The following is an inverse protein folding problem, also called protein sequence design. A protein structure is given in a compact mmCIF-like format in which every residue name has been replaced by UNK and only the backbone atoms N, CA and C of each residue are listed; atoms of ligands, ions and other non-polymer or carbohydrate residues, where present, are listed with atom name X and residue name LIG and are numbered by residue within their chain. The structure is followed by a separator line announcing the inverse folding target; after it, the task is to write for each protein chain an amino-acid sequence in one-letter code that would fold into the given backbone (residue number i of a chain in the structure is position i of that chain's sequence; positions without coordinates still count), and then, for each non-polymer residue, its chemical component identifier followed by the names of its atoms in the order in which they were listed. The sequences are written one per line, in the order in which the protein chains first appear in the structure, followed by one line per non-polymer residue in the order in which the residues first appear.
data_IF_716846168904
#
_entry.id   IF_716846168904
#
_cell.length_a   1.000
_cell.length_b   1.000
_cell.length_c   1.000
_cell.angle_alpha   90.00
_cell.angle_beta   90.00
_cell.angle_gamma   90.00
#
_symmetry.space_group_name_H-M   'P 1'
#
loop_
_entity.id
_entity.type
_entity.pdbx_description
1 polymer ?
#
# COMPACT_ATOMS: atom_id res chain seq x y z
N UNK A 1 7.04 6.59 30.17
CA UNK A 1 7.71 5.68 29.80
C UNK A 1 7.16 4.33 28.86
N UNK A 2 5.61 4.86 29.07
CA UNK A 2 4.83 4.28 27.68
C UNK A 2 4.61 4.67 26.38
N UNK A 3 5.19 5.91 25.54
CA UNK A 3 5.15 6.30 24.48
C UNK A 3 6.57 6.16 23.89
N UNK A 4 7.61 5.64 24.77
CA UNK A 4 9.04 5.53 24.29
C UNK A 4 9.21 3.43 24.00
N UNK A 5 8.00 2.69 24.67
CA UNK A 5 7.38 1.75 24.29
C UNK A 5 7.00 1.20 22.87
N UNK A 6 5.80 2.59 22.36
CA UNK A 6 4.81 2.35 21.11
C UNK A 6 5.70 3.08 20.52
N UNK A 7 6.62 3.77 20.81
CA UNK A 7 7.62 4.43 19.47
C UNK A 7 8.46 2.96 19.55
N UNK A 8 8.90 2.26 20.04
CA UNK A 8 10.16 1.22 19.24
C UNK A 8 9.39 0.22 18.89
N UNK A 9 7.84 0.00 18.87
CA UNK A 9 6.97 -1.04 17.73
C UNK A 9 6.89 -0.72 16.82
N UNK A 10 6.98 0.78 16.46
CA UNK A 10 6.40 1.63 15.37
C UNK A 10 7.89 1.10 14.20
N UNK A 11 9.31 1.32 15.04
CA UNK A 11 10.23 1.22 14.37
C UNK A 11 10.78 -0.23 13.67
N UNK A 12 9.83 -1.52 13.74
CA UNK A 12 10.55 -2.98 14.00
C UNK A 12 10.17 -3.26 12.49
N UNK A 13 8.65 -2.94 12.17
CA UNK A 13 7.90 -2.86 10.57
C UNK A 13 8.24 -2.05 9.98
N UNK A 14 9.33 -1.74 9.36
CA UNK A 14 9.54 -0.61 8.61
C UNK A 14 11.03 -1.12 7.40
N UNK A 15 11.03 -0.14 6.48
CA UNK A 15 11.87 -0.54 5.52
C UNK A 15 13.61 -0.70 5.78
N UNK A 16 13.92 0.34 6.90
CA UNK A 16 15.37 0.21 7.14
C UNK A 16 15.49 -1.03 8.29
N UNK A 17 14.76 -1.39 8.92
CA UNK A 17 14.76 -2.76 9.78
C UNK A 17 14.56 -4.23 8.74
N UNK A 18 13.96 -4.03 7.99
CA UNK A 18 13.29 -5.25 6.91
C UNK A 18 15.04 -4.63 5.93
N UNK A 19 15.78 -3.68 5.84
CA UNK A 19 17.22 -3.87 5.18
C UNK A 19 18.47 -4.29 6.20
N UNK A 20 17.99 -3.52 7.39
CA UNK A 20 18.75 -4.44 8.94
C UNK A 20 19.19 -5.97 8.64
N UNK A 21 17.96 -6.40 8.75
CA UNK A 21 17.29 -8.03 8.91
C UNK A 21 18.19 -9.11 7.57
N UNK A 22 18.10 -8.45 6.82
CA UNK A 22 18.79 -8.67 4.96
C UNK A 22 20.21 -8.38 5.49
N UNK A 23 20.80 -7.34 5.74
CA UNK A 23 21.95 -7.29 5.85
C UNK A 23 22.98 -7.87 7.15
N UNK A 24 22.37 -9.01 7.86
CA UNK A 24 22.47 -9.41 9.02
C UNK A 24 23.18 -8.77 10.12
N UNK A 25 22.31 -7.23 10.24
CA UNK A 25 23.13 -6.04 11.19
C UNK A 25 22.69 -6.31 12.34
N UNK A 26 23.36 -5.89 13.42
CA UNK A 26 22.78 -6.47 14.66
C UNK A 26 21.84 -4.94 15.09
N UNK A 27 20.99 -4.74 15.37
CA UNK A 27 19.82 -3.35 15.38
C UNK A 27 19.78 -3.56 17.37
N UNK A 28 20.23 -2.33 17.94
CA UNK A 28 19.38 -2.30 19.51
C UNK A 28 18.40 -2.05 19.42
N UNK A 29 17.32 -1.53 18.13
CA UNK A 29 15.87 -1.50 18.70
C UNK A 29 15.73 -2.78 18.37
N UNK A 30 16.09 -3.37 17.29
CA UNK A 30 15.45 -4.80 17.48
C UNK A 30 15.14 -5.55 18.83
N UNK A 31 17.19 -5.54 19.36
CA UNK A 31 16.98 -6.09 20.28
C UNK A 31 16.32 -5.71 21.49
N UNK A 32 15.83 -4.46 21.98
CA UNK A 32 15.51 -4.00 22.60
C UNK A 32 13.97 -4.27 23.04
N UNK A 33 13.39 -4.77 21.57
CA UNK A 33 11.37 -4.77 21.28
C UNK A 33 11.98 -6.46 21.51
N UNK A 34 12.98 -7.04 21.35
CA UNK A 34 12.45 -8.44 21.40
C UNK A 34 12.55 -9.02 22.97
N UNK A 35 13.72 -8.87 23.83
CA UNK A 35 13.64 -8.87 24.72
C UNK A 35 12.44 -8.35 25.98
N UNK A 36 11.60 -7.24 25.39
CA UNK A 36 10.46 -6.62 26.10
C UNK A 36 9.37 -6.96 25.52
N UNK A 37 8.90 -7.98 23.93
CA UNK A 37 7.83 -8.18 23.79
C UNK A 37 7.90 -9.82 23.57
N UNK A 38 8.94 -10.43 23.68
CA UNK A 38 8.90 -12.03 23.82
C UNK A 38 9.39 -13.16 24.52
N UNK A 39 8.98 -14.28 25.14
CA UNK A 39 9.16 -15.12 26.39
C UNK A 39 10.65 -15.58 25.65
N UNK A 40 11.37 -16.20 26.31
CA UNK A 40 12.25 -16.56 25.89
C UNK A 40 12.86 -16.73 24.57
N UNK A 41 13.82 -15.54 24.01
CA UNK A 41 14.10 -15.16 23.01
C UNK A 41 15.48 -16.27 22.30
N UNK A 42 16.41 -16.46 23.35
CA UNK A 42 17.72 -17.14 23.36
C UNK A 42 17.03 -19.00 22.74
N UNK A 43 16.03 -19.51 22.80
CA UNK A 43 15.42 -20.11 22.66
C UNK A 43 14.86 -20.89 21.18
N UNK A 44 14.66 -19.24 20.42
CA UNK A 44 13.87 -18.93 19.42
C UNK A 44 14.27 -18.85 18.08
N UNK A 45 13.79 -19.03 17.00
CA UNK A 45 14.57 -18.45 15.85
C UNK A 45 13.97 -16.70 15.27
N UNK A 46 14.47 -16.24 14.74
CA UNK A 46 14.24 -14.85 14.51
C UNK A 46 12.50 -14.48 13.71
N UNK A 47 12.12 -15.36 13.00
CA UNK A 47 10.66 -15.87 12.79
C UNK A 47 9.89 -15.86 13.57
N UNK A 48 10.00 -16.48 14.67
CA UNK A 48 9.36 -17.06 15.94
C UNK A 48 9.19 -15.55 16.08
N UNK A 49 10.09 -15.12 16.74
CA UNK A 49 10.29 -13.55 17.38
C UNK A 49 9.66 -12.53 16.65
N UNK A 50 9.59 -12.44 15.44
CA UNK A 50 9.05 -11.42 14.47
C UNK A 50 7.20 -11.56 14.62
N UNK A 51 6.55 -12.55 14.68
CA UNK A 51 5.46 -13.50 14.90
C UNK A 51 5.05 -13.10 16.32
N UNK A 52 5.81 -13.24 17.32
CA UNK A 52 5.55 -12.30 18.71
C UNK A 52 4.99 -10.88 18.59
N UNK A 53 6.19 -10.11 18.11
CA UNK A 53 6.04 -9.04 18.16
C UNK A 53 4.94 -8.19 17.18
N UNK A 54 4.63 -9.40 16.22
CA UNK A 54 3.52 -8.94 15.29
C UNK A 54 1.89 -9.07 16.00
N UNK A 55 2.41 -10.43 16.97
CA UNK A 55 0.73 -10.59 17.74
C UNK A 55 0.65 -9.47 18.50
N UNK A 56 1.75 -8.74 19.39
CA UNK A 56 1.77 -7.61 20.40
C UNK A 56 0.96 -6.78 19.58
N UNK A 57 1.69 -6.15 17.93
CA UNK A 57 1.01 -5.17 17.26
C UNK A 57 -1.05 -5.38 17.21
N UNK A 58 -1.19 -6.46 16.84
CA UNK A 58 -2.57 -6.89 16.77
C UNK A 58 -3.54 -6.80 18.33
N UNK A 59 -3.36 -7.12 19.03
CA UNK A 59 -3.47 -7.43 20.23
C UNK A 59 -3.54 -5.74 21.11
N UNK A 60 -2.63 -5.33 21.27
CA UNK A 60 -2.42 -4.17 22.26
C UNK A 60 -2.41 -3.01 21.35
N UNK A 61 -1.80 -2.58 19.72
CA UNK A 61 -1.46 -1.67 19.57
C UNK A 61 -1.32 -1.90 18.00
N UNK A 62 -2.43 -1.69 16.93
CA UNK A 62 -2.71 -2.01 15.44
C UNK A 62 -2.54 -0.56 14.81
N UNK A 63 -1.16 -0.69 14.83
CA UNK A 63 -1.02 0.79 14.41
C UNK A 63 -1.16 0.56 12.46
N UNK A 64 -0.32 1.92 11.65
CA UNK A 64 -1.14 1.91 10.34
C UNK A 64 -0.23 0.64 9.68
N UNK A 65 0.94 -0.05 9.92
CA UNK A 65 1.31 -0.94 9.51
C UNK A 65 0.39 -1.88 9.25
N UNK A 66 0.12 -2.47 10.55
CA UNK A 66 -0.92 -3.95 11.06
C UNK A 66 -1.64 -3.64 9.82
N UNK A 67 -2.26 -2.58 9.59
CA UNK A 67 -3.53 -2.33 8.68
C UNK A 67 -3.21 -2.27 6.95
N UNK A 68 -2.20 -2.05 6.60
CA UNK A 68 -1.57 -2.13 5.37
C UNK A 68 -1.18 -3.89 4.77
N UNK A 69 -0.12 -3.96 6.52
CA UNK A 69 0.14 -5.22 5.92
C UNK A 69 -1.04 -6.53 5.93
N UNK A 70 -2.32 -6.19 6.74
CA UNK A 70 -3.66 -7.14 7.26
C UNK A 70 -4.17 -6.51 5.42
N UNK A 71 -4.62 -5.84 5.21
CA UNK A 71 -5.34 -5.42 3.71
C UNK A 71 -4.62 -6.33 2.95
N UNK A 72 -3.34 -6.00 2.65
CA UNK A 72 -2.59 -6.56 1.42
C UNK A 72 -2.43 -8.07 1.47
N UNK A 73 -2.47 -8.70 2.38
CA UNK A 73 -2.63 -9.99 2.49
C UNK A 73 -3.68 -10.90 2.84
N UNK A 74 -5.00 -9.72 2.90
CA UNK A 74 -6.06 -10.00 2.88
C UNK A 74 -7.04 -9.96 1.31
N UNK A 75 -6.42 -8.76 0.76
CA UNK A 75 -7.02 -8.20 -0.64
C UNK A 75 -6.15 -9.14 -1.56
N UNK A 76 -4.80 -8.94 -1.95
CA UNK A 76 -3.60 -9.46 -2.94
C UNK A 76 -4.03 -10.84 -2.96
N UNK A 77 -3.48 -11.64 -1.56
CA UNK A 77 -3.28 -12.92 -1.43
C UNK A 77 -4.40 -13.96 -1.07
N UNK A 78 -5.70 -13.23 -0.41
CA UNK A 78 -6.64 -14.11 -0.49
C UNK A 78 -7.90 -14.05 -1.03
N UNK A 79 -7.76 -12.79 -1.68
CA UNK A 79 -8.93 -12.61 -3.37
C UNK A 79 -8.51 -13.09 -4.12
N UNK A 80 -7.37 -12.10 -4.39
CA UNK A 80 -7.01 -12.08 -5.76
C UNK A 80 -5.59 -12.64 -5.87
N UNK A 81 -5.01 -12.94 -7.30
CA UNK A 81 -3.88 -13.35 -7.43
C UNK A 81 -2.81 -12.63 -7.89
N UNK A 82 -1.36 -12.82 -7.52
CA UNK A 82 -0.03 -11.77 -7.62
C UNK A 82 -0.16 -11.28 -9.06
N UNK A 83 -0.69 -12.82 -9.69
CA UNK A 83 0.09 -13.26 -11.26
C UNK A 83 -1.10 -11.49 -12.20
N UNK A 84 -2.16 -11.38 -11.60
CA UNK A 84 -3.48 -10.62 -11.84
C UNK A 84 -3.51 -9.54 -11.65
N UNK A 85 -3.41 -8.70 -10.43
CA UNK A 85 -3.28 -7.50 -9.40
C UNK A 85 -2.13 -7.26 -9.10
N UNK A 86 -2.01 -5.77 -9.73
CA UNK A 86 -0.55 -4.91 -8.87
C UNK A 86 -1.47 -4.18 -7.61
N UNK A 87 -0.59 -4.33 -6.75
CA UNK A 87 -0.66 -3.59 -5.49
C UNK A 87 0.17 -2.26 -5.84
N UNK A 88 -0.22 -0.83 -5.68
CA UNK A 88 0.56 0.32 -5.14
C UNK A 88 0.31 1.26 -4.03
N UNK A 89 1.25 1.27 -3.47
CA UNK A 89 1.15 2.00 -1.74
C UNK A 89 1.73 3.46 -1.73
N UNK A 90 1.27 4.15 -1.01
CA UNK A 90 1.23 5.91 -1.54
C UNK A 90 1.59 7.18 -2.36
N UNK A 91 0.78 5.86 -2.95
CA UNK A 91 0.35 7.09 -4.43
C UNK A 91 -0.24 8.68 -4.23
N UNK A 92 0.75 9.55 -4.35
CA UNK A 92 0.35 10.98 -4.72
C UNK A 92 -0.98 11.35 -5.61
N UNK A 93 -1.30 11.79 -5.27
CA UNK A 93 -2.80 12.24 -5.64
C UNK A 93 -3.39 14.02 -5.46
N UNK A 94 -3.34 14.69 -6.70
CA UNK A 94 -3.51 16.01 -5.91
C UNK A 94 -2.71 16.60 -4.45
N UNK A 95 -3.56 17.04 -3.70
CA UNK A 95 -2.78 17.02 -2.12
C UNK A 95 -2.88 15.93 -1.44
N UNK A 96 -3.29 15.20 -2.03
CA UNK A 96 -3.53 13.81 -0.98
C UNK A 96 -2.45 12.76 -1.58
N UNK A 97 -2.05 11.30 -0.21
CA UNK A 97 -1.39 10.33 -0.39
C UNK A 97 -2.27 9.07 -0.74
N UNK A 98 -2.61 8.63 -1.32
CA UNK A 98 -3.24 7.43 -1.15
C UNK A 98 -2.48 6.54 -0.51
N UNK A 99 -2.93 5.72 0.69
CA UNK A 99 -2.22 4.16 1.53
C UNK A 99 -1.97 3.32 0.62
N UNK A 100 -2.87 2.49 -0.03
CA UNK A 100 -2.85 1.90 -0.93
C UNK A 100 -4.05 1.49 -2.09
N UNK A 101 -3.41 1.66 -3.42
CA UNK A 101 -4.07 1.06 -4.60
C UNK A 101 -3.87 -0.51 -4.95
N UNK A 102 -5.23 -1.03 -5.50
CA UNK A 102 -5.25 -2.38 -5.81
C UNK A 102 -5.56 -2.13 -7.40
N UNK A 103 -5.28 -2.59 -8.36
CA UNK A 103 -5.08 -3.02 -9.56
C UNK A 103 -5.32 -4.25 -10.24
N UNK A 104 -7.10 -4.71 -10.78
CA UNK A 104 -6.81 -5.66 -11.65
C UNK A 104 -8.35 -5.82 -12.14
N UNK A 105 -7.99 -5.07 -13.49
CA UNK A 105 -9.11 -4.91 -14.74
C UNK A 105 -10.21 -3.53 -14.25
N UNK A 106 -9.92 -2.96 -12.65
CA UNK A 106 -10.29 -1.79 -12.10
C UNK A 106 -9.30 -1.74 -10.91
N UNK A 107 -9.13 -0.36 -10.76
CA UNK A 107 -8.54 0.30 -9.96
C UNK A 107 -9.08 0.98 -8.53
N UNK A 108 -9.03 0.25 -7.37
CA UNK A 108 -9.60 0.36 -6.24
C UNK A 108 -8.35 1.15 -5.30
N UNK A 109 -9.00 2.24 -4.68
CA UNK A 109 -8.17 2.95 -3.89
C UNK A 109 -8.97 2.43 -2.40
N UNK A 110 -7.84 2.10 -1.67
CA UNK A 110 -7.76 2.44 0.34
C UNK A 110 -7.83 2.98 0.76
N UNK A 111 -7.72 3.97 1.75
CA UNK A 111 -7.63 4.57 2.50
C UNK A 111 -7.86 3.98 3.60
N UNK A 112 -6.56 4.30 4.92
CA UNK A 112 -6.86 3.62 6.16
C UNK A 112 -7.03 4.76 6.46
N UNK A 113 -8.18 4.19 8.03
CA UNK A 113 -8.36 4.98 9.43
C UNK A 113 -8.14 4.14 10.16
N UNK A 114 -7.10 3.68 11.24
CA UNK A 114 -6.78 3.48 12.00
C UNK A 114 -6.89 3.85 13.37
N UNK A 115 -7.12 3.39 14.62
CA UNK A 115 -7.82 3.47 15.99
C UNK A 115 -6.81 4.82 16.30
N UNK A 116 -5.32 5.43 15.77
CA UNK A 116 -4.89 6.40 16.35
C UNK A 116 -5.30 7.54 15.32
N UNK A 117 -6.03 7.50 14.34
CA UNK A 117 -6.37 8.37 13.13
C UNK A 117 -7.40 9.47 13.57
N UNK A 118 -7.65 10.50 13.32
CA UNK A 118 -8.72 11.48 13.16
C UNK A 118 -9.11 11.17 11.64
N UNK A 119 -10.56 11.63 11.62
CA UNK A 119 -11.31 11.58 10.68
C UNK A 119 -11.47 13.02 9.68
N UNK A 120 -10.41 14.02 10.47
CA UNK A 120 -10.96 15.29 9.31
C UNK A 120 -10.66 15.63 8.03
N UNK A 121 -9.39 15.18 7.86
CA UNK A 121 -9.02 15.34 6.33
C UNK A 121 -9.47 14.12 5.36
N UNK A 122 -10.23 13.25 5.93
CA UNK A 122 -10.85 12.23 4.98
C UNK A 122 -11.86 12.77 4.16
N UNK A 123 -12.64 13.83 4.02
CA UNK A 123 -13.17 14.47 2.80
C UNK A 123 -12.59 14.85 1.57
N UNK A 124 -11.48 15.62 2.20
CA UNK A 124 -10.67 16.17 0.86
C UNK A 124 -9.94 14.85 0.32
N UNK A 125 -9.48 14.20 1.11
CA UNK A 125 -8.70 12.98 0.68
C UNK A 125 -9.81 12.35 -0.52
N UNK A 126 -10.92 11.84 0.03
CA UNK A 126 -11.73 11.13 -1.13
C UNK A 126 -12.05 11.74 -2.16
N UNK A 127 -12.03 13.13 -2.03
CA UNK A 127 -12.33 14.29 -3.28
C UNK A 127 -11.41 14.29 -3.92
N UNK A 128 -9.82 14.21 -3.34
CA UNK A 128 -8.97 14.16 -4.30
C UNK A 128 -8.41 12.88 -5.22
N UNK A 129 -9.05 11.40 -4.20
CA UNK A 129 -8.79 9.85 -4.86
C UNK A 129 -9.84 9.81 -5.99
N UNK A 130 -11.16 10.39 -6.35
CA UNK A 130 -11.72 10.45 -7.01
C UNK A 130 -11.45 11.02 -8.03
N UNK A 131 -10.56 12.14 -8.18
CA UNK A 131 -9.78 12.85 -9.70
C UNK A 131 -8.98 12.00 -9.76
N UNK A 132 -8.68 10.52 -9.73
CA UNK A 132 -7.82 9.46 -10.41
C UNK A 132 -8.58 8.14 -10.42
N UNK A 133 -9.33 8.28 -9.25
CA UNK A 133 -9.47 6.30 -9.80
C UNK A 133 -11.24 6.98 -9.33
N UNK A 134 -11.75 5.57 -9.95
CA UNK A 134 -13.03 5.74 -10.23
C UNK A 134 -13.89 4.58 -9.03
N UNK A 135 -13.14 4.17 -8.06
CA UNK A 135 -13.87 3.29 -7.54
C UNK A 135 -12.65 3.49 -5.54
N UNK A 136 -13.14 4.34 -4.42
CA UNK A 136 -13.02 4.37 -3.37
C UNK A 136 -13.23 3.79 -2.10
N UNK A 137 -12.21 3.50 -1.18
CA UNK A 137 -12.62 2.60 -0.28
C UNK A 137 -12.08 2.96 0.92
N UNK A 138 -12.58 3.62 2.21
CA UNK A 138 -12.21 3.84 3.24
C UNK A 138 -12.34 2.35 4.26
N UNK A 139 -11.25 1.87 5.12
CA UNK A 139 -11.18 0.90 5.98
C UNK A 139 -10.71 1.58 6.99
N UNK A 140 -11.74 1.08 8.06
CA UNK A 140 -11.57 1.51 9.44
C UNK A 140 -11.56 0.47 10.18
N UNK A 141 -12.33 0.60 11.69
CA UNK A 141 -12.49 -0.16 12.62
C UNK A 141 -13.94 0.34 13.31
N UNK A 142 -14.87 -0.72 14.28
CA UNK A 142 -15.99 -0.60 14.35
C UNK A 142 -16.10 0.61 15.10
N UNK A 143 -15.74 1.27 16.20
CA UNK A 143 -16.21 2.55 16.72
C UNK A 143 -15.85 3.50 15.75
N UNK A 144 -14.82 3.53 14.81
CA UNK A 144 -15.10 4.69 13.67
C UNK A 144 -16.36 4.62 12.65
N UNK A 145 -17.20 3.50 12.62
CA UNK A 145 -18.26 3.93 11.58
C UNK A 145 -19.09 4.29 11.51
N UNK A 146 -19.82 4.93 12.69
CA UNK A 146 -20.86 5.74 12.67
C UNK A 146 -20.08 6.91 12.30
N UNK A 147 -19.40 7.12 12.53
CA UNK A 147 -19.18 8.89 12.63
C UNK A 147 -18.50 8.93 11.01
N UNK A 148 -18.02 7.80 10.75
CA UNK A 148 -17.16 7.89 8.79
C UNK A 148 -18.47 7.37 8.06
N UNK A 149 -19.74 6.71 8.61
CA UNK A 149 -21.07 6.98 7.69
C UNK A 149 -21.62 8.46 7.89
N UNK A 150 -21.76 9.41 8.70
CA UNK A 150 -21.93 10.69 8.85
C UNK A 150 -21.40 11.70 7.63
N UNK A 151 -19.82 11.09 7.58
CA UNK A 151 -18.83 12.28 6.69
C UNK A 151 -19.47 11.62 5.53
N UNK A 152 -19.59 10.67 4.64
CA UNK A 152 -19.96 9.96 3.58
C UNK A 152 -21.08 10.36 2.85
N UNK A 153 -22.02 10.61 4.01
CA UNK A 153 -23.51 10.87 3.80
C UNK A 153 -23.66 12.30 3.05
N UNK A 154 -23.08 12.83 3.65
CA UNK A 154 -22.35 14.67 3.02
C UNK A 154 -21.83 14.40 1.89
N UNK A 155 -20.90 13.74 1.25
CA UNK A 155 -20.10 13.66 0.23
C UNK A 155 -20.64 13.37 -1.09
N UNK A 156 -21.86 13.10 -0.95
CA UNK A 156 -22.76 12.18 -2.12
C UNK A 156 -21.98 11.33 -2.91
N UNK A 157 -21.05 10.77 -2.61
CA UNK A 157 -20.23 9.53 -3.21
C UNK A 157 -20.51 8.17 -2.97
N UNK A 158 -20.15 7.00 -3.84
CA UNK A 158 -20.24 5.44 -3.53
C UNK A 158 -19.02 5.20 -2.76
N UNK A 159 -18.49 5.52 -1.88
CA UNK A 159 -17.53 5.06 -1.11
C UNK A 159 -17.73 3.72 -0.53
N UNK A 160 -16.75 3.15 -0.86
CA UNK A 160 -16.88 1.72 0.12
C UNK A 160 -15.89 1.86 1.33
N UNK A 161 -17.18 1.01 2.33
CA UNK A 161 -16.70 0.99 3.81
C UNK A 161 -16.46 -0.53 4.13
N UNK A 162 -15.16 -0.54 4.87
CA UNK A 162 -14.66 -2.06 4.89
C UNK A 162 -14.10 -1.65 6.36
N UNK A 163 -14.52 -2.86 7.49
CA UNK A 163 -13.95 -2.40 8.93
C UNK A 163 -13.10 -4.07 9.16
N UNK A 164 -12.17 -3.38 9.91
CA UNK A 164 -11.06 -4.14 9.91
C UNK A 164 -11.50 -4.80 11.63
N UNK A 165 -11.81 -5.71 11.68
CA UNK A 165 -12.16 -6.53 13.29
C UNK A 165 -11.05 -6.61 13.93
N UNK A 166 -11.15 -6.76 15.53
CA UNK A 166 -9.90 -7.58 16.48
C UNK A 166 -9.72 -8.56 16.14
N UNK A 167 -10.61 -9.24 15.70
CA UNK A 167 -10.00 -10.92 15.04
C UNK A 167 -9.21 -10.78 13.73
N UNK A 168 -9.07 -9.48 13.26
CA UNK A 168 -8.54 -9.62 12.28
C UNK A 168 -8.80 -10.29 10.73
N UNK A 169 -10.24 -9.36 10.81
CA UNK A 169 -11.32 -10.09 9.66
C UNK A 169 -11.53 -8.75 9.16
N UNK A 170 -11.60 -8.88 7.81
CA UNK A 170 -12.16 -7.06 6.98
C UNK A 170 -13.85 -8.07 6.33
N UNK A 171 -14.36 -6.90 7.30
CA UNK A 171 -15.99 -7.08 7.10
C UNK A 171 -15.90 -5.82 6.22
N UNK A 172 -17.14 -6.38 4.99
CA UNK A 172 -17.45 -5.39 3.84
C UNK A 172 -18.66 -4.93 4.79
N UNK A 173 -18.90 -3.56 4.55
CA UNK A 173 -20.04 -2.83 5.20
C UNK A 173 -20.69 -1.93 4.03
N UNK A 174 -20.14 -1.79 3.12
CA UNK A 174 -20.46 -1.40 1.71
C UNK A 174 -19.59 -1.45 0.62
N UNK A 175 -20.20 -2.61 -0.72
CA UNK A 175 -19.49 -2.11 -1.86
C UNK A 175 -19.06 -0.83 -2.29
N UNK A 176 -17.33 -0.10 -2.56
CA UNK A 176 -17.23 0.63 -3.66
C UNK A 176 -17.99 0.70 -5.09
N UNK A 177 -18.61 1.56 -4.71
CA UNK A 177 -19.11 1.55 -6.94
C UNK A 177 -18.07 2.59 -7.78
N UNK A 178 -18.64 2.36 -9.30
CA UNK A 178 -17.75 3.40 -9.94
C UNK A 178 -18.42 4.13 -10.16
N UNK A 179 -17.39 5.13 -9.97
CA UNK A 179 -17.98 6.45 -10.09
C UNK A 179 -16.43 7.62 -11.05
N UNK A 180 -17.41 8.30 -12.00
CA UNK A 180 -16.65 8.80 -12.83
C UNK A 180 -16.53 10.21 -13.37
N UNK A 181 -17.67 10.79 -12.26
CA UNK A 181 -17.97 11.98 -12.18
C UNK A 181 -16.67 13.22 -12.29
N UNK A 182 -15.92 12.82 -11.57
CA UNK A 182 -15.15 13.92 -10.97
C UNK A 182 -13.64 13.67 -11.63
N UNK A 183 -13.66 12.29 -12.09
CA UNK A 183 -12.14 12.17 -12.72
C UNK A 183 -11.62 13.37 -13.44
N UNK A 184 -10.42 13.69 -13.46
CA UNK A 184 -10.08 14.53 -13.88
C UNK A 184 -8.61 14.63 -14.77
N UNK A 185 -8.89 14.55 -15.96
CA UNK A 185 -7.63 14.46 -17.33
C UNK A 185 -5.93 14.75 -16.83
N UNK A 186 -6.43 16.27 -15.98
CA UNK A 186 -4.88 16.92 -15.77
C UNK A 186 -4.07 15.99 -14.55
N UNK A 187 -5.32 15.74 -13.47
CA UNK A 187 -4.65 15.31 -11.91
C UNK A 187 -4.23 13.54 -12.62
N UNK A 188 -5.30 13.22 -13.71
CA UNK A 188 -4.55 11.39 -13.60
C UNK A 188 -3.04 11.72 -14.48
N UNK A 189 -3.09 13.00 -15.77
CA UNK A 189 -2.07 12.94 -16.17
C UNK A 189 -0.53 12.85 -15.55
N UNK A 190 -0.78 14.11 -14.21
CA UNK A 190 0.52 14.05 -13.47
C UNK A 190 0.72 12.78 -12.69
N UNK A 191 -0.06 11.55 -12.73
CA UNK A 191 0.31 10.45 -11.99
C UNK A 191 1.27 10.00 -12.81
N UNK A 192 1.39 10.01 -13.92
CA UNK A 192 2.24 9.19 -15.13
C UNK A 192 3.69 9.54 -15.47
N UNK A 193 4.71 8.74 -14.66
CA UNK A 193 6.11 8.89 -15.16
C UNK A 193 6.06 8.81 -16.73
N UNK A 194 7.61 9.79 -16.84
CA UNK A 194 7.93 10.30 -18.30
C UNK A 194 7.60 8.88 -19.42
N UNK A 195 7.97 7.81 -19.28
CA UNK A 195 7.64 6.94 -20.00
C UNK A 195 6.42 6.11 -20.18
N UNK A 196 5.70 6.33 -19.15
CA UNK A 196 4.38 6.22 -18.86
C UNK A 196 3.83 6.40 -19.96
N UNK A 197 3.13 8.18 -19.77
CA UNK A 197 2.24 8.89 -20.81
C UNK A 197 3.09 8.92 -22.58
N UNK A 198 4.48 8.63 -22.34
CA UNK A 198 4.99 8.74 -23.65
C UNK A 198 4.29 7.63 -24.40
N UNK A 199 4.43 5.81 -23.73
CA UNK A 199 3.78 5.01 -24.11
C UNK A 199 2.46 4.96 -24.62
N UNK A 200 1.74 5.64 -23.68
CA UNK A 200 0.20 5.68 -23.84
C UNK A 200 0.28 6.82 -25.22
N UNK A 201 0.72 7.62 -25.46
CA UNK A 201 0.50 8.67 -26.28
C UNK A 201 1.04 8.17 -27.90
N UNK A 202 2.19 7.46 -27.61
CA UNK A 202 2.56 6.68 -28.96
C UNK A 202 1.74 5.48 -29.39
N UNK A 203 1.10 4.78 -28.12
CA UNK A 203 0.41 3.73 -28.77
C UNK A 203 -1.14 4.58 -29.14
N UNK A 204 -1.39 5.61 -28.97
CA UNK A 204 -2.75 6.01 -29.42
C UNK A 204 -2.65 6.72 -30.52
N UNK A 205 -1.67 7.65 -30.93
CA UNK A 205 -0.77 8.31 -32.12
C UNK A 205 -0.03 8.05 -32.79
N UNK A 206 0.37 6.78 -32.57
CA UNK A 206 1.65 6.27 -33.17
C UNK A 206 3.24 6.88 -33.53
N UNK A 207 2.74 8.44 -32.69
CA UNK A 207 4.05 9.10 -32.73
C UNK A 207 4.00 9.41 -31.47
N UNK A 208 5.87 10.21 -31.22
CA UNK A 208 5.80 11.29 -30.47
C UNK A 208 6.07 12.25 -30.83
N UNK A 209 5.96 13.77 -30.07
CA UNK A 209 5.81 14.92 -30.20
C UNK A 209 7.24 15.49 -30.73
N UNK A 210 7.40 15.86 -31.96
CA UNK A 210 8.84 16.51 -32.77
C UNK A 210 9.02 17.95 -32.07
N UNK A 211 9.33 17.96 -30.36
CA UNK A 211 9.23 19.50 -30.30
C UNK A 211 10.66 19.61 -29.28
N UNK A 212 11.01 20.76 -28.85
CA UNK A 212 12.25 21.25 -27.80
C UNK A 212 11.82 20.39 -26.98
N UNK A 213 12.82 20.06 -26.13
CA UNK A 213 12.60 19.13 -24.75
C UNK A 213 12.05 20.45 -23.91
N UNK A 214 12.05 21.29 -23.83
CA UNK A 214 11.71 22.45 -22.77
C UNK A 214 9.40 22.41 -23.27
N UNK A 215 9.26 22.31 -24.40
CA UNK A 215 7.44 21.97 -24.87
C UNK A 215 7.42 20.71 -24.37
N UNK A 216 8.38 19.81 -24.25
CA UNK A 216 8.00 18.43 -24.75
C UNK A 216 6.95 18.07 -23.23
N UNK A 217 7.04 18.31 -22.40
CA UNK A 217 5.77 17.86 -21.32
C UNK A 217 4.47 18.68 -21.44
N UNK A 218 4.24 19.72 -22.06
CA UNK A 218 3.42 20.23 -22.04
C UNK A 218 2.89 20.16 -23.52
N UNK A 219 3.18 19.93 -24.47
CA UNK A 219 2.49 19.12 -25.91
C UNK A 219 2.36 17.65 -25.56
N UNK A 220 3.18 16.60 -24.50
CA UNK A 220 2.58 15.17 -24.34
C UNK A 220 1.15 15.69 -23.50
N UNK A 221 1.48 16.37 -22.44
CA UNK A 221 0.16 16.96 -21.93
C UNK A 221 -1.01 17.33 -23.01
N UNK A 222 -0.86 18.19 -23.38
CA UNK A 222 -1.90 18.42 -24.58
C UNK A 222 -2.90 17.12 -25.13
N UNK A 223 -1.96 16.69 -25.51
CA UNK A 223 -1.83 15.34 -26.68
C UNK A 223 -2.89 13.96 -25.92
N UNK A 224 -2.40 13.76 -24.75
CA UNK A 224 -3.15 13.06 -23.81
C UNK A 224 -4.58 13.42 -23.12
N UNK A 225 -4.52 15.18 -22.99
CA UNK A 225 -5.57 15.74 -23.01
C UNK A 225 -7.02 16.07 -24.16
N UNK A 226 -6.19 15.40 -24.94
CA UNK A 226 -7.67 15.21 -26.36
C UNK A 226 -7.88 13.72 -26.93
N UNK A 227 -7.19 12.92 -25.61
CA UNK A 227 -7.95 11.67 -25.48
C UNK A 227 -9.05 11.24 -24.88
N UNK A 228 -10.13 10.66 -25.24
CA UNK A 228 -11.30 10.03 -24.67
C UNK A 228 -10.94 9.51 -23.28
N UNK A 229 -11.74 10.42 -22.15
CA UNK A 229 -11.07 10.31 -20.35
C UNK A 229 -11.55 8.70 -20.69
N UNK A 230 -12.39 7.45 -21.07
CA UNK A 230 -12.46 5.98 -20.96
C UNK A 230 -11.18 5.72 -21.72
N UNK A 231 -10.73 6.08 -22.63
CA UNK A 231 -9.85 4.81 -23.21
C UNK A 231 -8.27 5.39 -22.50
N UNK A 232 -7.90 7.02 -22.35
CA UNK A 232 -7.40 7.56 -21.41
C UNK A 232 -6.74 6.51 -19.90
N UNK A 233 -8.00 6.84 -19.56
CA UNK A 233 -7.78 5.93 -18.33
C UNK A 233 -7.52 4.57 -18.05
N UNK A 234 -8.23 3.64 -19.14
CA UNK A 234 -7.85 2.57 -19.24
C UNK A 234 -6.41 2.05 -19.38
N UNK A 235 -5.70 2.98 -20.66
CA UNK A 235 -4.65 2.80 -20.74
C UNK A 235 -3.57 3.42 -19.47
N UNK A 236 -3.93 4.33 -18.86
CA UNK A 236 -2.99 4.88 -17.41
C UNK A 236 -3.34 3.60 -16.44
N UNK A 237 -4.46 2.80 -16.33
CA UNK A 237 -4.34 1.72 -15.59
C UNK A 237 -3.51 0.37 -16.26
N UNK A 238 -3.42 -0.08 -17.30
CA UNK A 238 -2.36 -0.58 -18.05
C UNK A 238 -1.06 -0.40 -17.41
N UNK A 239 -0.66 1.06 -17.83
CA UNK A 239 0.81 1.73 -17.22
C UNK A 239 1.00 1.30 -15.52
N UNK A 240 0.16 1.78 -14.70
CA UNK A 240 0.04 1.61 -13.44
C UNK A 240 0.30 0.13 -13.04
N UNK A 241 -0.25 -0.90 -13.86
CA UNK A 241 -0.42 -2.54 -13.42
C UNK A 241 1.34 -2.72 -13.60
N UNK A 242 1.56 -2.07 -14.46
CA UNK A 242 3.62 -2.68 -14.91
C UNK A 242 4.30 -2.15 -13.58
N UNK A 243 3.61 -1.28 -12.94
CA UNK A 243 4.66 -0.37 -11.85
C UNK A 243 5.78 -1.67 -10.71
N UNK A 244 4.78 -2.70 -10.60
CA UNK A 244 4.98 -3.53 -9.73
C UNK A 244 5.42 -5.11 -9.76
N UNK A 245 6.50 -5.43 -9.95
CA UNK A 245 7.07 -6.79 -10.31
C UNK A 245 7.56 -7.59 -9.14
N UNK A 246 7.16 -8.67 -8.61
CA UNK A 246 8.04 -9.04 -7.12
C UNK A 246 8.18 -10.50 -8.16
N UNK A 247 8.97 -11.22 -7.18
CA UNK A 247 9.99 -12.64 -7.35
C UNK A 247 8.70 -13.41 -6.58
N UNK A 248 7.87 -14.46 -7.23
CA UNK A 248 6.41 -14.53 -7.19
C UNK A 248 6.72 -15.84 -5.91
N UNK A 249 7.90 -16.72 -6.54
CA UNK A 249 8.03 -18.14 -5.33
C UNK A 249 8.71 -17.37 -4.42
N UNK A 250 9.71 -16.71 -4.32
CA UNK A 250 10.86 -16.26 -3.23
C UNK A 250 9.12 -15.13 -2.13
N UNK A 251 8.44 -14.21 -2.90
CA UNK A 251 7.58 -13.54 -2.08
C UNK A 251 6.79 -14.83 -1.34
N UNK A 252 6.09 -15.76 -1.82
CA UNK A 252 5.21 -16.65 -1.14
C UNK A 252 5.94 -17.46 0.14
N UNK A 253 7.13 -17.79 0.19
CA UNK A 253 7.94 -18.01 1.16
C UNK A 253 8.00 -17.14 2.46
N UNK A 254 7.83 -15.42 1.91
CA UNK A 254 7.49 -14.62 3.03
C UNK A 254 6.76 -14.56 4.36
N UNK A 255 7.48 -14.88 5.43
CA UNK A 255 6.10 -14.50 6.54
C UNK A 255 5.21 -13.95 6.59
N UNK A 256 3.73 -13.71 7.34
CA UNK A 256 2.57 -13.13 7.39
C UNK A 256 3.17 -11.55 7.68
N UNK A 257 3.81 -11.84 8.75
CA UNK A 257 4.39 -10.47 9.38
C UNK A 257 5.13 -10.05 8.58
N UNK A 258 5.86 -9.68 7.54
CA UNK A 258 6.60 -9.19 6.46
C UNK A 258 5.94 -9.04 5.14
N UNK A 259 5.02 -9.67 4.67
CA UNK A 259 4.93 -9.33 3.21
C UNK A 259 4.21 -8.13 3.03
N UNK A 260 4.13 -7.04 3.22
CA UNK A 260 3.96 -5.87 2.84
C UNK A 260 5.56 -5.08 2.61
N UNK A 261 6.82 -5.01 3.46
CA UNK A 261 7.49 -4.71 3.15
C UNK A 261 8.28 -5.13 2.36
N UNK A 262 8.35 -6.65 1.98
CA UNK A 262 9.17 -7.45 1.03
C UNK A 262 8.32 -6.86 -0.08
N UNK A 263 6.70 -6.70 -0.24
CA UNK A 263 6.21 -6.82 -1.39
C UNK A 263 6.64 -5.34 -2.22
N UNK A 264 6.69 -4.10 -1.28
CA UNK A 264 7.31 -2.81 -1.72
C UNK A 264 8.20 -2.37 -1.67
N UNK A 265 9.43 -3.08 -1.42
CA UNK A 265 11.05 -2.78 -1.43
C UNK A 265 11.66 -3.74 -2.66
N UNK A 266 10.88 -4.38 -3.41
CA UNK A 266 11.20 -4.91 -4.67
C UNK A 266 12.58 -5.58 -4.56
N UNK A 267 12.77 -6.25 -3.96
CA UNK A 267 13.83 -7.62 -3.34
C UNK A 267 14.11 -8.10 -4.48
N UNK A 268 15.86 -8.31 -4.53
CA UNK A 268 16.48 -9.48 -5.74
C UNK A 268 16.45 -10.48 -5.03
N UNK A 269 16.46 -11.80 -5.89
CA UNK A 269 16.20 -13.18 -4.76
C UNK A 269 17.45 -13.28 -4.12
N UNK A 270 18.46 -13.15 -4.40
CA UNK A 270 19.56 -12.80 -2.62
C UNK A 270 19.36 -12.23 -2.12
N UNK A 271 18.36 -10.94 -1.81
CA UNK A 271 17.62 -10.29 -0.44
C UNK A 271 16.63 -11.83 -0.31
N UNK A 272 16.02 -12.19 -0.92
CA UNK A 272 14.92 -13.07 -0.31
C UNK A 272 15.73 -14.18 0.46
N UNK A 273 16.95 -14.69 0.19
CA UNK A 273 17.59 -15.30 0.66
C UNK A 273 18.33 -15.24 1.56
N UNK A 274 19.12 -14.23 1.66
CA UNK A 274 19.23 -13.35 3.02
C UNK A 274 18.11 -13.10 4.40
N UNK A 275 16.90 -12.75 3.73
CA UNK A 275 16.22 -12.85 4.45
C UNK A 275 15.74 -14.24 5.36
N UNK A 276 15.44 -15.13 4.48
CA UNK A 276 15.42 -16.51 4.60
C UNK A 276 16.24 -17.01 6.01
N UNK A 277 17.83 -16.87 5.50
CA UNK A 277 18.64 -17.34 6.79
C UNK A 277 18.70 -16.60 7.75
N UNK A 278 18.17 -15.10 7.60
CA UNK A 278 18.05 -14.37 9.05
C UNK A 278 16.77 -14.62 9.62
N UNK A 279 15.89 -15.16 9.36
CA UNK A 279 14.60 -15.45 9.62
C UNK A 279 14.56 -17.04 10.45
N UNK A 280 15.52 -17.36 9.41
CA UNK A 280 15.78 -19.43 10.11
C UNK A 280 16.97 -19.21 11.68
N UNK A 281 18.06 -17.95 11.40
CA UNK A 281 18.90 -17.74 12.43
C UNK A 281 18.51 -17.91 14.19
N UNK A 282 19.13 -18.81 15.23
CA UNK A 282 19.07 -18.30 16.07
C UNK A 282 19.03 -17.31 16.79
N UNK A 283 18.38 -16.37 17.67
CA UNK A 283 18.59 -14.87 17.95
C UNK A 283 19.81 -15.18 18.78
N UNK A 284 20.70 -14.18 18.87
CA UNK A 284 21.77 -14.28 19.35
C UNK A 284 22.81 -15.44 18.80
N UNK A 285 22.90 -16.15 18.15
CA UNK A 285 23.51 -16.94 17.06
C UNK A 285 24.18 -16.22 16.02
N UNK A 286 25.60 -16.60 16.29
CA UNK A 286 26.37 -15.96 14.98
C UNK A 286 26.71 -17.16 13.82
#
# INVERSE_FOLDING_TARGET
METNKKSNLNRIFTRNMLRHFIEGKTDNTYSAVVRRYTIEPEKKNNKELISEIYCELKRNYRNEYFYKNTLLNKLLLGVHSVNTTTALTEVSIAKSKADFVLINGKAIVYEIKTELDNLERLSSQIDDYYKVFDHVVVVTYEKNLQQLKKILYNLDKPVGIYVLRRNSQLKTIRKPEKYIKDLDKETIFKLLRKSEYEEIIFQHYGCLPKVTQFKYYAVCKKMFLHMPIEESYLSVLKQLKKRMQIEKEEFAKVPYELKFLSYFMELSKKEYQELEAFLNCQYGGV
#
